data_IF_176136389030
#
_entry.id   IF_176136389030
#
_cell.length_a   1.000
_cell.length_b   1.000
_cell.length_c   1.000
_cell.angle_alpha   90.00
_cell.angle_beta   90.00
_cell.angle_gamma   90.00
#
_symmetry.space_group_name_H-M   'P 1'
#
loop_
_entity.id
_entity.type
_entity.pdbx_description
1 polymer ?
#
# COMPACT_ATOMS: atom_id res chain seq x y z
N UNK A 1 20.60 -13.17 -11.37
CA UNK A 1 20.88 -12.63 -9.94
C UNK A 1 19.97 -13.67 -9.09
N UNK A 2 20.44 -14.30 -8.57
CA UNK A 2 19.33 -15.17 -7.46
C UNK A 2 19.22 -14.53 -6.53
N UNK A 3 18.60 -13.53 -6.15
CA UNK A 3 17.67 -12.99 -4.72
C UNK A 3 17.78 -13.43 -3.64
N UNK A 4 17.83 -14.82 -3.94
CA UNK A 4 17.09 -16.15 -2.39
C UNK A 4 18.53 -16.47 -2.26
N UNK A 5 20.16 -16.80 -2.57
CA UNK A 5 21.49 -16.82 -2.91
C UNK A 5 21.62 -16.93 -1.39
N UNK A 6 21.66 -15.73 0.05
CA UNK A 6 22.26 -15.80 0.44
C UNK A 6 21.01 -15.63 1.72
N UNK A 7 19.92 -15.96 1.35
CA UNK A 7 18.52 -15.77 2.73
C UNK A 7 18.74 -17.44 3.35
N UNK A 8 19.08 -17.25 4.36
CA UNK A 8 19.11 -18.80 5.47
C UNK A 8 18.06 -19.35 4.97
N UNK A 9 17.89 -20.76 4.39
CA UNK A 9 16.87 -21.74 4.56
C UNK A 9 15.48 -21.95 5.55
N UNK A 10 16.11 -21.05 6.83
CA UNK A 10 15.06 -21.28 7.57
C UNK A 10 14.40 -19.79 7.84
N UNK A 11 15.00 -19.05 6.61
CA UNK A 11 14.06 -17.73 6.86
C UNK A 11 12.30 -17.87 5.94
N UNK A 12 11.88 -17.61 6.95
CA UNK A 12 10.08 -17.97 6.77
C UNK A 12 9.31 -16.59 6.61
N UNK A 13 8.91 -16.44 6.05
CA UNK A 13 7.43 -14.81 6.01
C UNK A 13 6.23 -15.86 6.73
N UNK A 14 5.75 -15.13 7.43
CA UNK A 14 4.45 -15.46 8.11
C UNK A 14 3.03 -14.23 7.91
N UNK A 15 1.99 -14.67 8.01
CA UNK A 15 0.73 -14.02 8.22
C UNK A 15 0.44 -13.97 9.58
N UNK A 16 0.59 -12.92 9.96
CA UNK A 16 0.67 -12.78 11.43
C UNK A 16 -0.80 -12.18 11.99
N UNK A 17 -1.43 -12.25 11.31
CA UNK A 17 -2.92 -11.77 11.26
C UNK A 17 -4.35 -11.93 10.08
N UNK A 18 -4.72 -12.28 10.07
CA UNK A 18 -5.98 -12.42 9.36
C UNK A 18 -7.08 -12.20 9.76
N UNK A 19 -8.36 -11.28 9.53
CA UNK A 19 -9.71 -11.25 9.43
C UNK A 19 -10.48 -10.85 8.61
N UNK A 20 -11.95 -12.00 8.50
CA UNK A 20 -12.62 -11.65 7.63
C UNK A 20 -14.38 -10.87 7.97
N UNK A 21 -14.55 -10.38 9.09
CA UNK A 21 -15.53 -9.89 9.68
C UNK A 21 -16.35 -8.53 9.78
N UNK A 22 -17.26 -8.46 9.74
CA UNK A 22 -17.80 -6.90 9.85
C UNK A 22 -17.78 -6.36 8.85
N UNK A 23 -17.86 -6.44 7.20
CA UNK A 23 -17.78 -5.54 6.39
C UNK A 23 -15.58 -4.81 6.26
N UNK A 24 -15.10 -5.87 7.07
CA UNK A 24 -13.35 -5.70 6.71
C UNK A 24 -13.01 -6.94 6.58
N UNK A 25 -12.17 -6.94 5.42
CA UNK A 25 -10.97 -8.27 5.17
C UNK A 25 -9.68 -7.50 5.54
N UNK A 26 -8.95 -7.94 6.10
CA UNK A 26 -7.82 -7.69 6.58
C UNK A 26 -6.08 -8.59 6.45
N UNK A 27 -5.38 -8.83 6.46
CA UNK A 27 -4.47 -9.55 6.67
C UNK A 27 -3.36 -8.85 6.57
N UNK A 28 -1.96 -9.21 7.68
CA UNK A 28 -1.01 -8.46 7.94
C UNK A 28 -0.04 -9.84 7.41
N UNK A 29 1.30 -9.64 6.69
CA UNK A 29 1.97 -10.19 6.48
C UNK A 29 3.31 -9.75 7.02
N UNK A 30 4.86 -10.51 7.22
CA UNK A 30 5.57 -10.36 8.08
C UNK A 30 7.02 -10.66 7.09
N UNK A 31 7.59 -10.19 6.62
CA UNK A 31 8.74 -11.05 5.56
C UNK A 31 10.22 -10.27 6.11
N UNK A 32 10.60 -9.71 7.00
CA UNK A 32 11.68 -9.57 7.07
C UNK A 32 12.71 -10.33 7.18
N UNK A 33 12.41 -11.61 7.59
CA UNK A 33 13.33 -12.67 7.53
C UNK A 33 13.77 -12.99 6.41
N UNK A 34 13.02 -12.96 5.42
CA UNK A 34 13.43 -13.24 3.69
C UNK A 34 14.26 -12.62 3.15
N UNK A 35 14.96 -11.26 4.17
CA UNK A 35 15.51 -10.01 3.12
C UNK A 35 17.30 -11.01 4.08
N UNK A 36 18.25 -10.56 3.08
CA UNK A 36 19.57 -10.24 3.73
C UNK A 36 19.48 -9.66 5.15
N UNK A 37 20.74 -11.09 5.70
CA UNK A 37 20.92 -10.78 7.29
C UNK A 37 22.07 -9.39 6.84
N UNK A 38 22.44 -8.82 6.33
CA UNK A 38 23.49 -7.28 6.61
C UNK A 38 22.41 -6.30 6.23
N UNK A 39 21.04 -6.48 5.79
CA UNK A 39 20.34 -5.42 6.18
C UNK A 39 19.98 -5.25 7.02
N UNK A 40 20.10 -6.22 7.97
CA UNK A 40 19.17 -6.00 9.26
C UNK A 40 17.94 -5.67 9.80
N UNK A 41 17.38 -5.51 8.98
CA UNK A 41 15.36 -5.40 8.76
C UNK A 41 14.99 -6.08 10.02
N UNK A 42 14.43 -5.28 10.69
CA UNK A 42 13.71 -6.20 12.11
C UNK A 42 12.17 -6.19 11.68
N UNK A 43 11.64 -5.68 11.11
CA UNK A 43 10.61 -5.18 10.81
C UNK A 43 10.16 -5.35 8.84
N UNK A 44 9.13 -6.32 8.39
CA UNK A 44 8.99 -5.74 7.11
C UNK A 44 7.29 -6.07 7.13
N UNK A 45 6.74 -5.56 7.09
CA UNK A 45 4.64 -5.99 7.83
C UNK A 45 4.23 -5.20 6.68
N UNK A 46 3.38 -5.97 5.51
CA UNK A 46 2.30 -5.39 4.75
C UNK A 46 1.27 -5.48 5.57
N UNK A 47 0.16 -4.58 6.12
CA UNK A 47 -1.04 -4.32 6.38
C UNK A 47 -1.56 -4.26 5.01
N UNK A 48 -2.87 -5.55 4.57
CA UNK A 48 -3.68 -5.48 3.50
C UNK A 48 -5.01 -4.96 4.04
N UNK A 49 -5.72 -3.73 4.04
CA UNK A 49 -7.67 -3.78 4.66
C UNK A 49 -8.23 -2.97 3.39
N UNK A 50 -9.30 -4.33 3.42
CA UNK A 50 -10.06 -3.48 2.49
C UNK A 50 -11.85 -3.61 3.26
N UNK A 51 -12.03 -2.37 3.25
CA UNK A 51 -12.73 -1.64 4.11
C UNK A 51 -14.51 -1.91 3.34
N UNK A 52 -14.75 -2.83 2.43
CA UNK A 52 -15.28 -2.83 1.14
C UNK A 52 -15.82 -1.05 0.78
N UNK A 53 -15.12 -0.38 0.75
CA UNK A 53 -15.71 1.30 0.56
C UNK A 53 -14.86 1.23 -1.33
N UNK A 54 -14.57 0.28 -1.99
CA UNK A 54 -13.91 0.19 -3.44
C UNK A 54 -12.74 0.52 -3.21
N UNK A 55 -12.04 0.52 -2.28
CA UNK A 55 -10.48 0.41 -2.91
C UNK A 55 -9.46 -0.05 -1.25
N UNK A 56 -8.71 -0.07 -2.01
CA UNK A 56 -7.71 -1.26 -0.35
C UNK A 56 -6.55 -0.51 0.11
N UNK A 57 -6.65 -0.08 1.49
CA UNK A 57 -5.56 0.67 1.90
C UNK A 57 -4.62 -0.39 2.35
N UNK A 58 -3.33 -0.12 1.89
CA UNK A 58 -1.77 -0.35 1.72
C UNK A 58 -0.95 0.51 3.12
N UNK A 59 -0.77 -0.91 4.47
CA UNK A 59 0.15 -0.08 5.13
C UNK A 59 1.23 -0.95 5.06
N UNK A 60 2.50 -0.03 4.96
CA UNK A 60 3.66 -1.02 5.22
C UNK A 60 4.75 -0.66 6.18
N UNK A 61 5.01 -1.07 7.09
CA UNK A 61 5.81 -1.18 8.60
C UNK A 61 7.64 -1.70 8.48
N UNK A 62 8.19 -0.62 8.34
CA UNK A 62 9.38 -1.17 7.92
C UNK A 62 10.33 -0.49 9.20
N UNK A 63 11.00 -1.63 9.85
CA UNK A 63 12.09 -1.30 10.53
C UNK A 63 13.41 -1.99 10.27
N UNK A 64 14.40 -1.13 11.08
CA UNK A 64 15.80 -2.04 10.75
C UNK A 64 16.80 -1.25 11.80
N UNK A 65 17.76 -2.00 12.08
CA UNK A 65 19.33 -1.25 12.96
C UNK A 65 20.11 -0.78 12.00
N UNK A 66 20.15 -0.69 10.75
CA UNK A 66 20.63 0.12 10.31
C UNK A 66 19.46 1.42 9.21
N UNK A 67 20.34 2.68 9.20
CA UNK A 67 19.47 3.67 8.48
C UNK A 67 19.12 3.08 6.73
N UNK A 68 18.07 3.07 6.09
CA UNK A 68 17.99 2.77 4.74
C UNK A 68 17.11 3.57 3.86
N UNK A 69 17.48 3.63 2.38
CA UNK A 69 16.27 3.63 1.23
C UNK A 69 15.60 3.22 1.42
N UNK A 70 14.41 3.27 1.46
CA UNK A 70 12.72 1.95 1.01
C UNK A 70 12.73 2.51 -0.13
N UNK A 71 11.96 1.28 -1.05
CA UNK A 71 11.67 1.63 -2.08
C UNK A 71 9.72 0.40 -2.11
N UNK A 72 9.19 1.36 -1.79
CA UNK A 72 8.02 1.03 -2.87
C UNK A 72 7.63 1.45 -3.82
N UNK A 73 7.74 -0.61 -4.54
CA UNK A 73 7.24 -0.48 -6.32
C UNK A 73 5.53 -1.19 -6.34
N UNK A 74 5.41 -0.47 -7.81
CA UNK A 74 4.20 -1.52 -8.52
C UNK A 74 4.23 -1.55 -9.69
N UNK A 75 4.32 -2.96 -10.39
CA UNK A 75 4.76 -3.07 -11.54
C UNK A 75 3.32 -3.13 -12.33
N UNK A 76 3.37 -2.59 -13.56
CA UNK A 76 2.02 -2.83 -14.79
C UNK A 76 2.91 -3.27 -16.07
N UNK A 77 1.64 -3.20 -17.08
CA UNK A 77 1.89 -3.29 -18.49
C UNK A 77 2.45 -1.67 -19.21
N UNK A 78 1.14 -0.74 -17.98
CA UNK A 78 1.33 0.62 -18.89
C UNK A 78 1.88 1.31 -17.58
N UNK A 79 2.25 2.80 -18.29
CA UNK A 79 2.69 3.55 -17.48
C UNK A 79 2.05 4.44 -16.32
N UNK A 80 2.26 4.58 -15.50
CA UNK A 80 1.75 5.39 -14.46
C UNK A 80 1.81 6.90 -14.55
N UNK A 81 0.86 7.27 -14.70
CA UNK A 81 0.53 9.21 -15.21
C UNK A 81 0.42 10.00 -13.33
N UNK A 82 0.79 11.11 -13.04
CA UNK A 82 0.70 11.41 -12.19
C UNK A 82 -0.28 12.81 -12.43
N UNK A 83 -1.55 12.85 -11.94
CA UNK A 83 -2.76 13.79 -12.21
C UNK A 83 -2.77 14.60 -11.34
N UNK A 84 -2.07 14.51 -9.72
CA UNK A 84 -1.98 15.36 -8.68
C UNK A 84 -0.92 15.15 -7.82
N UNK A 85 -0.09 15.96 -7.01
CA UNK A 85 1.22 15.45 -6.22
C UNK A 85 0.82 14.23 -5.33
N UNK A 86 1.80 12.89 -5.97
CA UNK A 86 1.07 11.68 -4.90
C UNK A 86 -0.31 11.08 -5.43
N UNK A 87 -0.62 11.28 -6.52
CA UNK A 87 -1.71 10.50 -7.02
C UNK A 87 -1.53 10.16 -8.14
N UNK A 88 -1.32 9.24 -8.55
CA UNK A 88 -1.22 8.12 -9.80
C UNK A 88 -2.48 7.38 -10.69
N UNK A 89 -2.44 7.49 -11.83
CA UNK A 89 -3.20 6.84 -12.52
C UNK A 89 -2.75 5.50 -13.86
N UNK A 90 -2.89 4.35 -13.31
CA UNK A 90 -2.24 3.41 -14.68
C UNK A 90 -3.71 3.15 -15.02
N UNK A 91 -3.84 3.11 -16.27
CA UNK A 91 -5.21 2.96 -17.38
C UNK A 91 -4.65 1.45 -18.11
N UNK A 92 -5.24 0.76 -18.17
CA UNK A 92 -5.58 -0.57 -19.47
C UNK A 92 -6.36 -0.95 -20.01
N UNK A 93 -6.68 -0.74 -21.18
CA UNK A 93 -8.11 -0.61 -21.92
C UNK A 93 -9.09 0.37 -21.19
N UNK A 94 -10.55 -0.71 -20.62
CA UNK A 94 -11.62 -0.10 -20.03
C UNK A 94 -10.95 -0.14 -18.36
N UNK A 95 -10.04 -0.92 -18.03
CA UNK A 95 -9.81 -0.61 -16.60
C UNK A 95 -8.69 0.48 -16.26
N UNK A 96 -8.72 0.77 -14.80
CA UNK A 96 -7.74 1.94 -14.52
C UNK A 96 -7.44 1.26 -12.68
N UNK A 97 -6.17 1.99 -12.37
CA UNK A 97 -5.95 1.86 -10.89
C UNK A 97 -5.24 3.18 -10.50
N UNK A 98 -6.58 4.10 -9.60
CA UNK A 98 -5.85 5.12 -8.64
C UNK A 98 -4.84 4.51 -7.67
N UNK A 99 -3.75 5.49 -7.77
CA UNK A 99 -3.17 4.87 -6.43
C UNK A 99 -2.50 6.18 -5.87
N UNK A 100 -3.01 6.65 -4.75
CA UNK A 100 -2.82 7.64 -3.35
C UNK A 100 -2.20 7.58 -2.71
N UNK A 101 -0.58 8.33 -2.84
CA UNK A 101 0.47 8.11 -1.96
C UNK A 101 0.66 8.77 -0.87
N UNK A 102 0.09 8.29 0.20
CA UNK A 102 -0.23 9.46 1.40
C UNK A 102 1.37 9.06 2.23
N UNK A 103 2.08 8.36 2.71
CA UNK A 103 3.16 8.74 3.68
C UNK A 103 3.98 7.48 2.36
N UNK A 104 5.65 7.60 2.76
CA UNK A 104 5.90 9.50 3.06
C UNK A 104 5.94 10.37 2.50
N UNK A 105 5.54 11.51 3.37
CA UNK A 105 5.25 12.51 2.84
C UNK A 105 6.92 13.23 1.98
N UNK A 106 7.43 13.39 2.48
CA UNK A 106 8.72 13.59 1.76
C UNK A 106 9.53 12.09 1.19
N UNK A 107 9.43 12.40 -0.11
CA UNK A 107 9.48 11.37 -1.11
C UNK A 107 10.32 11.09 -2.27
N UNK A 108 10.57 10.77 -2.86
CA UNK A 108 11.64 10.97 -4.04
C UNK A 108 10.53 9.49 -5.49
N UNK A 109 10.07 10.01 -6.13
CA UNK A 109 8.92 9.52 -7.18
C UNK A 109 9.96 9.30 -8.56
N UNK A 110 9.66 8.09 -8.89
CA UNK A 110 10.10 7.73 -10.22
C UNK A 110 9.63 6.60 -11.31
N UNK A 111 9.27 6.57 -12.41
CA UNK A 111 8.28 5.73 -13.26
C UNK A 111 9.60 5.50 -14.20
N UNK A 112 9.58 3.88 -14.65
CA UNK A 112 10.75 3.23 -14.66
C UNK A 112 10.13 2.13 -15.62
N UNK A 113 10.64 1.67 -16.93
CA UNK A 113 10.78 0.63 -17.57
C UNK A 113 12.07 -0.17 -17.35
N UNK A 114 11.66 -1.62 -16.99
CA UNK A 114 12.68 -2.58 -17.12
C UNK A 114 12.09 -3.78 -18.18
N UNK A 115 13.02 -3.66 -18.73
CA UNK A 115 13.24 -4.86 -20.23
C UNK A 115 13.67 -6.29 -19.36
N UNK A 116 13.19 -7.23 -19.27
CA UNK A 116 13.74 -8.54 -19.00
C UNK A 116 13.39 -9.27 -20.31
N UNK A 117 14.94 -9.82 -21.00
CA UNK A 117 14.94 -10.61 -22.09
C UNK A 117 15.18 -12.03 -21.51
N UNK A 118 14.46 -12.85 -22.13
CA UNK A 118 14.60 -14.20 -21.48
C UNK A 118 14.92 -14.86 -23.60
N UNK A 119 16.26 -16.11 -23.05
CA UNK A 119 16.20 -16.94 -23.99
C UNK A 119 15.40 -18.14 -24.19
N UNK A 120 14.44 -18.48 -24.72
CA UNK A 120 13.37 -19.60 -24.49
C UNK A 120 14.33 -20.78 -24.31
N UNK A 121 15.19 -21.38 -25.09
CA UNK A 121 16.07 -22.16 -25.13
C UNK A 121 17.68 -22.19 -25.64
N UNK A 122 18.09 -22.81 -24.52
CA UNK A 122 19.63 -22.59 -25.02
C UNK A 122 20.12 -23.02 -26.48
N UNK A 123 19.18 -23.70 -27.25
CA UNK A 123 19.37 -24.45 -28.46
C UNK A 123 18.97 -23.74 -29.33
N UNK A 124 17.75 -22.70 -29.53
CA UNK A 124 17.43 -21.73 -30.14
C UNK A 124 17.68 -20.42 -29.55
N UNK A 125 19.00 -19.81 -29.61
CA UNK A 125 19.66 -18.68 -28.82
C UNK A 125 18.72 -17.18 -29.32
N UNK A 126 18.07 -17.44 -30.98
CA UNK A 126 17.71 -16.08 -31.37
C UNK A 126 16.10 -16.52 -31.09
N UNK A 127 15.03 -17.25 -30.24
CA UNK A 127 13.92 -17.47 -29.52
C UNK A 127 13.89 -16.57 -28.22
N UNK A 128 14.11 -15.09 -28.43
CA UNK A 128 14.03 -14.41 -27.34
C UNK A 128 12.50 -13.85 -27.15
N UNK A 129 12.03 -13.91 -25.55
CA UNK A 129 11.07 -13.16 -25.03
C UNK A 129 11.41 -12.04 -24.32
N UNK A 130 10.85 -10.88 -24.51
CA UNK A 130 11.05 -9.67 -24.04
C UNK A 130 9.48 -9.30 -23.21
N UNK A 131 9.62 -9.25 -21.98
CA UNK A 131 8.85 -8.34 -21.17
C UNK A 131 9.54 -6.97 -20.62
N UNK A 132 8.46 -6.49 -20.61
CA UNK A 132 8.60 -4.76 -20.26
C UNK A 132 7.38 -4.54 -19.58
N UNK A 133 8.26 -4.27 -18.56
CA UNK A 133 8.02 -4.17 -16.78
C UNK A 133 7.43 -2.56 -16.20
N UNK A 134 6.33 -1.60 -16.46
CA UNK A 134 6.64 -0.33 -16.17
C UNK A 134 6.50 -0.62 -14.99
N UNK A 135 7.07 0.22 -14.22
CA UNK A 135 7.02 0.39 -12.73
C UNK A 135 6.90 1.84 -11.78
N UNK A 136 5.80 1.89 -11.17
CA UNK A 136 6.55 3.55 -10.39
C UNK A 136 6.66 2.79 -9.39
N UNK A 137 8.15 3.79 -8.64
CA UNK A 137 8.78 3.69 -7.83
C UNK A 137 8.70 4.63 -6.83
N UNK A 138 8.53 4.34 -4.93
CA UNK A 138 8.75 5.42 -4.37
C UNK A 138 9.29 4.96 -3.03
N UNK A 139 10.36 6.60 -2.92
CA UNK A 139 11.32 6.04 -1.97
C UNK A 139 11.35 7.20 -0.74
N UNK A 140 11.30 6.73 0.04
CA UNK A 140 12.30 8.03 1.43
C UNK A 140 13.16 9.15 1.29
N UNK A 141 12.86 9.85 1.02
CA UNK A 141 13.83 11.18 0.64
C UNK A 141 15.35 11.06 1.29
N UNK A 142 14.80 10.54 2.93
CA UNK A 142 15.90 10.35 3.39
C UNK A 142 16.18 9.30 3.92
N UNK A 143 17.35 8.55 4.05
CA UNK A 143 17.92 7.43 4.75
C UNK A 143 16.91 7.21 6.45
N UNK A 144 16.62 6.46 6.59
CA UNK A 144 15.94 5.98 8.05
C UNK A 144 15.79 4.19 8.41
N UNK A 145 15.98 4.52 9.98
CA UNK A 145 15.70 3.38 10.26
C UNK A 145 14.46 2.76 10.49
N UNK A 146 13.25 3.73 10.23
CA UNK A 146 12.06 3.87 10.78
C UNK A 146 11.02 4.38 9.24
N UNK A 147 10.27 3.50 8.83
CA UNK A 147 9.78 3.89 7.58
C UNK A 147 8.50 3.50 7.42
N UNK A 148 7.12 4.34 6.78
CA UNK A 148 5.97 3.73 6.46
C UNK A 148 5.67 4.11 5.43
N UNK A 149 5.41 3.18 4.38
CA UNK A 149 4.50 3.80 3.52
C UNK A 149 3.02 3.49 3.40
N UNK A 150 2.18 4.01 3.23
CA UNK A 150 0.63 4.46 3.74
C UNK A 150 0.07 4.58 2.27
N UNK A 151 -0.56 4.09 1.49
CA UNK A 151 -1.02 4.18 0.21
C UNK A 151 -2.58 3.27 -0.36
N UNK A 152 -3.25 4.23 -0.79
CA UNK A 152 -4.68 4.10 -1.38
C UNK A 152 -4.48 3.29 -2.53
N UNK A 153 -5.05 2.28 -2.81
CA UNK A 153 -5.47 1.11 -4.41
C UNK A 153 -6.88 0.95 -4.57
N UNK A 154 -7.16 2.29 -5.43
CA UNK A 154 -8.66 2.14 -5.98
C UNK A 154 -8.81 1.94 -7.48
N UNK A 155 -9.50 0.60 -7.71
CA UNK A 155 -9.34 0.12 -8.92
C UNK A 155 -10.66 0.84 -9.31
N UNK A 156 -10.60 1.11 -10.71
CA UNK A 156 -11.88 1.98 -11.24
C UNK A 156 -11.66 1.38 -12.90
N UNK A 157 -13.41 1.75 -13.48
CA UNK A 157 -13.61 2.08 -14.36
C UNK A 157 -12.79 2.96 -15.67
N UNK A 158 -12.06 2.74 -16.53
CA UNK A 158 -11.30 3.86 -17.59
C UNK A 158 -12.13 5.00 -18.17
N UNK A 159 -13.71 3.94 -18.61
CA UNK A 159 -14.44 4.94 -20.08
C UNK A 159 -15.43 5.81 -19.15
N UNK A 160 -14.86 6.02 -17.60
CA UNK A 160 -16.02 6.91 -16.29
C UNK A 160 -15.39 8.09 -16.73
N UNK A 161 -14.06 8.19 -17.51
CA UNK A 161 -13.73 10.19 -16.92
C UNK A 161 -14.27 10.62 -18.65
N UNK A 162 -15.11 9.89 -19.19
CA UNK A 162 -15.78 10.52 -20.08
C UNK A 162 -17.21 11.29 -19.81
N UNK A 163 -17.54 11.91 -20.47
CA UNK A 163 -18.59 12.99 -20.26
C UNK A 163 -20.05 11.39 -20.23
N UNK A 164 -20.86 11.83 -18.94
CA UNK A 164 -21.74 10.99 -19.34
C UNK A 164 -22.27 9.58 -19.34
N UNK A 165 -21.96 9.10 -18.12
CA UNK A 165 -23.11 8.01 -17.94
C UNK A 165 -22.93 7.93 -16.35
N UNK A 166 -23.72 8.08 -15.47
CA UNK A 166 -24.65 7.61 -14.38
C UNK A 166 -24.58 6.03 -13.96
N UNK A 167 -24.06 5.21 -13.67
CA UNK A 167 -24.25 3.91 -12.97
C UNK A 167 -23.65 2.63 -13.14
N UNK A 168 -22.45 2.93 -11.86
CA UNK A 168 -21.36 1.96 -11.68
C UNK A 168 -21.05 2.53 -10.79
N UNK A 169 -21.72 2.99 -8.82
CA UNK A 169 -21.18 2.60 -7.77
C UNK A 169 -20.02 3.15 -7.34
N UNK A 170 -18.80 2.79 -7.44
CA UNK A 170 -17.74 3.30 -7.15
C UNK A 170 -17.00 4.43 -7.55
N UNK A 171 -17.61 5.76 -7.15
CA UNK A 171 -17.56 7.05 -7.13
C UNK A 171 -15.76 7.89 -6.97
N UNK A 172 -15.44 8.74 -7.89
CA UNK A 172 -13.76 9.02 -7.60
C UNK A 172 -13.82 9.51 -5.58
N UNK A 173 -13.13 9.00 -5.25
CA UNK A 173 -12.57 8.98 -4.02
C UNK A 173 -11.52 10.24 -3.45
N UNK A 174 -11.72 11.16 -2.78
CA UNK A 174 -10.72 11.75 -2.24
C UNK A 174 -9.56 11.36 -0.93
N UNK A 175 -8.29 11.90 -1.04
CA UNK A 175 -7.56 11.60 0.24
C UNK A 175 -6.61 12.55 1.14
N UNK A 176 -7.32 12.60 2.35
CA UNK A 176 -6.49 13.67 2.88
C UNK A 176 -5.67 13.43 3.90
N UNK A 177 -4.29 13.57 3.88
CA UNK A 177 -3.40 12.74 4.84
C UNK A 177 -3.84 13.34 6.52
N UNK A 178 -3.88 12.52 7.47
CA UNK A 178 -3.70 13.18 8.86
C UNK A 178 -2.44 12.56 9.78
N UNK A 179 -1.74 13.36 10.53
CA UNK A 179 -1.04 13.57 11.19
C UNK A 179 -1.33 13.47 12.38
N UNK A 180 -1.37 12.58 13.72
CA UNK A 180 -0.61 12.68 15.11
C UNK A 180 0.34 12.77 15.75
N UNK A 181 0.82 13.21 16.78
CA UNK A 181 2.17 13.12 17.78
C UNK A 181 2.84 12.15 17.57
N UNK A 182 1.70 10.65 18.15
CA UNK A 182 2.03 9.07 18.08
C UNK A 182 1.86 8.40 16.96
N UNK A 183 0.74 8.91 16.05
CA UNK A 183 0.15 7.89 14.66
C UNK A 183 0.15 8.95 13.60
N UNK A 184 0.24 8.26 12.67
CA UNK A 184 0.08 8.65 11.02
C UNK A 184 -1.40 8.58 10.36
N UNK A 185 -2.20 8.89 9.23
CA UNK A 185 -3.58 8.15 9.10
C UNK A 185 -3.86 8.52 7.37
N UNK A 186 -4.93 8.75 7.27
CA UNK A 186 -5.24 9.28 6.05
C UNK A 186 -7.25 9.45 6.14
N UNK A 187 -7.98 10.35 5.97
CA UNK A 187 -8.97 10.08 5.90
C UNK A 187 -9.69 10.16 4.63
N UNK A 188 -10.61 8.89 3.60
CA UNK A 188 -10.84 8.87 2.49
C UNK A 188 -12.26 9.44 2.37
N UNK A 189 -12.80 10.28 1.59
CA UNK A 189 -14.12 11.02 1.40
C UNK A 189 -14.30 10.20 0.26
N UNK A 190 -15.65 9.48 0.12
CA UNK A 190 -16.13 9.08 -0.90
C UNK A 190 -17.67 9.81 -1.01
N UNK A 191 -18.91 9.66 -2.45
CA UNK A 191 -19.80 10.06 -2.21
C UNK A 191 -20.62 9.74 -0.73
N UNK A 192 -20.66 8.48 -0.34
CA UNK A 192 -21.68 7.89 0.68
C UNK A 192 -21.17 8.02 2.01
N UNK A 193 -19.62 7.55 1.94
CA UNK A 193 -18.78 7.36 3.19
C UNK A 193 -17.55 8.47 3.37
N UNK A 194 -17.22 8.33 4.65
CA UNK A 194 -16.17 8.69 4.93
C UNK A 194 -15.52 7.94 6.22
N UNK A 195 -14.43 7.69 5.18
CA UNK A 195 -12.87 6.74 6.13
C UNK A 195 -12.04 7.26 6.77
N UNK A 196 -12.00 6.66 8.12
CA UNK A 196 -10.81 7.72 9.09
C UNK A 196 -9.76 6.20 9.34
N UNK A 197 -9.09 6.24 8.85
CA UNK A 197 -7.66 4.84 9.12
C UNK A 197 -6.53 5.90 9.33
N UNK A 198 -6.35 4.90 10.86
CA UNK A 198 -5.26 5.40 11.75
C UNK A 198 -4.27 4.16 11.81
N UNK A 199 -2.59 4.66 12.14
CA UNK A 199 -1.60 3.51 12.42
C UNK A 199 -1.13 4.38 13.13
N UNK A 200 -0.25 3.58 14.18
CA UNK A 200 0.71 3.79 15.43
C UNK A 200 1.55 2.61 15.81
N UNK A 201 2.72 2.99 15.76
CA UNK A 201 3.81 2.38 15.74
C UNK A 201 4.09 1.94 17.30
N UNK A 202 3.37 2.74 18.05
CA UNK A 202 3.45 2.93 19.68
C UNK A 202 2.07 1.94 20.21
N UNK A 203 1.10 1.75 19.29
CA UNK A 203 0.12 1.22 19.60
C UNK A 203 -0.52 2.18 20.51
N UNK A 204 -0.49 3.32 20.50
CA UNK A 204 -1.24 4.40 20.95
C UNK A 204 -1.76 5.56 20.13
N UNK A 205 -2.99 5.19 20.00
CA UNK A 205 -3.82 6.33 18.84
C UNK A 205 -5.07 6.97 19.98
N UNK A 206 -4.66 8.52 19.73
CA UNK A 206 -5.53 9.55 20.70
C UNK A 206 -6.07 10.58 18.94
N UNK A 207 -7.12 10.33 18.60
CA UNK A 207 -8.00 11.22 17.75
C UNK A 207 -9.69 11.91 18.04
N UNK A 208 -9.29 12.95 18.06
CA UNK A 208 -10.78 13.19 18.71
C UNK A 208 -11.15 13.00 20.17
N UNK A 209 -12.01 12.19 20.32
CA UNK A 209 -12.91 11.67 21.69
C UNK A 209 -12.11 9.96 21.25
N UNK A 210 -11.20 10.07 20.31
CA UNK A 210 -11.12 8.31 20.37
C UNK A 210 -10.08 8.46 20.86
N UNK A 211 -9.84 7.23 21.89
CA UNK A 211 -8.70 6.94 22.90
C UNK A 211 -8.32 5.78 22.66
N UNK A 212 -7.62 4.72 22.07
CA UNK A 212 -7.18 3.47 21.58
C UNK A 212 -5.83 3.04 21.92
N UNK A 213 -5.83 1.67 22.51
CA UNK A 213 -4.04 0.67 22.15
C UNK A 213 -4.11 0.17 21.20
N UNK A 214 -4.27 0.35 20.26
CA UNK A 214 -4.22 -0.05 18.98
C UNK A 214 -3.07 0.11 17.98
N UNK A 215 -2.38 -0.89 17.08
CA UNK A 215 -1.81 -0.54 16.56
C UNK A 215 -2.00 0.32 14.97
N UNK A 216 -3.51 -0.66 14.25
CA UNK A 216 -4.56 0.67 12.98
C UNK A 216 -5.95 0.51 13.98
N UNK A 217 -6.23 1.72 13.40
CA UNK A 217 -7.62 1.82 13.60
C UNK A 217 -8.74 2.52 12.46
N UNK A 218 -9.53 1.99 11.90
CA UNK A 218 -10.49 2.14 10.76
C UNK A 218 -11.78 2.51 11.21
N UNK A 219 -12.43 3.27 10.90
CA UNK A 219 -13.38 3.98 11.12
C UNK A 219 -14.52 4.51 9.93
N UNK A 220 -15.77 3.91 9.75
CA UNK A 220 -16.43 4.32 8.30
C UNK A 220 -17.66 4.80 8.73
N UNK A 221 -17.78 6.40 8.43
CA UNK A 221 -18.99 7.11 8.62
C UNK A 221 -19.89 7.60 7.48
N UNK A 222 -21.45 7.68 7.66
CA UNK A 222 -21.99 7.99 6.72
C UNK A 222 -22.04 9.35 6.34
N UNK A 223 -22.95 9.51 5.14
CA UNK A 223 -22.45 11.35 4.87
C UNK A 223 -23.50 12.21 6.37
N UNK A 224 -24.08 11.68 7.10
CA UNK A 224 -24.94 12.17 8.12
C UNK A 224 -23.48 12.11 9.52
N UNK A 225 -22.38 11.74 9.06
CA UNK A 225 -21.33 11.19 10.03
C UNK A 225 -21.86 10.20 11.53
N UNK A 226 -22.66 9.84 11.32
CA UNK A 226 -22.89 8.27 12.12
C UNK A 226 -21.93 6.96 11.80
N UNK A 227 -21.75 6.46 12.70
CA UNK A 227 -20.60 5.40 12.70
C UNK A 227 -21.00 4.15 12.10
N UNK A 228 -20.95 3.49 10.87
CA UNK A 228 -21.62 2.51 10.60
C UNK A 228 -20.73 1.33 10.50
N UNK A 229 -19.48 1.58 10.18
CA UNK A 229 -18.61 -0.17 11.10
C UNK A 229 -16.90 0.67 11.60
N UNK A 230 -16.44 0.23 12.50
CA UNK A 230 -15.19 0.28 12.82
C UNK A 230 -14.86 -0.93 13.26
N UNK A 231 -13.30 -1.35 12.98
CA UNK A 231 -12.46 -2.22 13.42
C UNK A 231 -10.78 -1.78 13.77
N UNK A 232 -10.72 -2.20 14.71
CA UNK A 232 -9.15 -2.42 14.82
C UNK A 232 -8.53 -3.27 15.51
N UNK A 233 -6.65 -3.35 14.97
CA UNK A 233 -5.70 -3.93 15.09
C UNK A 233 -4.80 -3.76 16.73
N UNK A 234 -4.84 -4.49 17.23
CA UNK A 234 -3.71 -4.44 18.17
C UNK A 234 -2.30 -4.45 18.17
N UNK A 235 -1.92 -5.61 17.53
CA UNK A 235 -0.69 -6.00 16.96
C UNK A 235 -0.69 -7.42 17.51
N UNK A 236 0.35 -8.31 17.25
CA UNK A 236 0.43 -9.07 17.63
C UNK A 236 1.33 -8.62 19.01
N UNK A 237 1.01 -9.22 20.29
CA UNK A 237 1.43 -9.52 21.55
C UNK A 237 2.93 -10.37 21.58
N UNK A 238 3.65 -9.50 21.69
CA UNK A 238 4.71 -10.86 21.83
C UNK A 238 4.99 -11.75 23.04
#
# INVERSE_FOLDING_TARGET
>A
HNVWKDVPETATAEIEAFCDEGGYTYAVGESSRMYYPEMQLTRNARHVINSECGYFILLDELESNLPHTYTWRIHSEKFASEEHEGQFTIVNGNGALNIFTVYPQARNTKIDETVVEEIMTPQRPDDIRRISLKTLKIENSVKSKHCCFLNILQPKNALRGGVGNAGSESGDISVKRLKGETWIGLQVTSRNNTEIFLFSSENKIAYGDIQSRSKWLSIVKDSAGNIIKTTSYAGKVG
#
